data_IF_219207992730
#
_entry.id   IF_219207992730
#
_cell.length_a   1.000
_cell.length_b   1.000
_cell.length_c   1.000
_cell.angle_alpha   90.00
_cell.angle_beta   90.00
_cell.angle_gamma   90.00
#
_symmetry.space_group_name_H-M   'P 1'
#
loop_
_entity.id
_entity.type
_entity.pdbx_description
1 polymer ?
#
# COMPACT_ATOMS: atom_id res chain seq x y z
N UNK A 1 -2.72 -12.70 -2.70
CA UNK A 1 -3.26 -11.85 -1.76
C UNK A 1 -4.77 -11.68 -2.27
N UNK A 2 -5.38 -12.17 -1.84
CA UNK A 2 -7.36 -11.81 -2.18
C UNK A 2 -7.77 -10.66 -2.10
N UNK A 3 -8.83 -10.23 -3.44
CA UNK A 3 -9.61 -9.12 -3.41
C UNK A 3 -10.00 -8.48 -2.28
N UNK A 4 -10.20 -8.88 -1.41
CA UNK A 4 -10.61 -8.29 0.07
C UNK A 4 -9.41 -8.27 0.89
N UNK A 5 -8.46 -8.76 0.68
CA UNK A 5 -6.96 -7.97 1.52
C UNK A 5 -6.57 -6.66 0.89
N UNK A 6 -6.59 -7.04 -0.23
CA UNK A 6 -6.60 -5.39 -1.38
C UNK A 6 -7.31 -4.40 -0.89
N UNK A 7 -8.47 -4.22 -0.86
CA UNK A 7 -9.20 -3.20 -0.06
C UNK A 7 -9.37 -2.94 1.11
N UNK A 8 -9.29 -3.68 1.99
CA UNK A 8 -8.33 -3.25 3.21
C UNK A 8 -7.16 -2.99 3.66
N UNK A 9 -6.34 -3.24 2.70
CA UNK A 9 -5.50 -2.50 3.09
C UNK A 9 -5.31 -0.46 2.24
N UNK A 10 -6.14 -1.06 1.18
CA UNK A 10 -5.97 0.60 0.52
C UNK A 10 -6.99 1.53 1.20
N UNK A 11 -8.21 0.95 1.94
CA UNK A 11 -9.37 1.21 3.02
C UNK A 11 -8.15 2.24 3.88
N UNK A 12 -7.78 1.06 4.80
CA UNK A 12 -6.66 1.74 5.97
C UNK A 12 -5.39 2.82 5.34
N UNK A 13 -5.34 2.98 4.23
CA UNK A 13 -4.09 3.73 3.68
C UNK A 13 -5.30 4.93 3.64
N UNK A 14 -6.09 5.05 3.08
CA UNK A 14 -7.24 6.03 3.11
C UNK A 14 -7.40 6.67 4.21
N UNK A 15 -7.75 5.97 5.16
CA UNK A 15 -8.15 6.21 6.23
C UNK A 15 -6.72 7.16 7.26
N UNK A 16 -5.62 6.83 6.41
CA UNK A 16 -4.37 7.90 7.30
C UNK A 16 -3.22 7.07 7.39
N UNK A 17 -3.30 5.42 7.07
CA UNK A 17 -2.13 4.61 7.69
C UNK A 17 -1.01 4.72 6.51
N UNK A 18 0.23 5.12 7.13
CA UNK A 18 1.09 4.71 5.88
C UNK A 18 1.39 3.67 5.46
N UNK A 19 2.12 3.21 4.48
CA UNK A 19 2.55 1.81 4.41
C UNK A 19 3.32 0.97 5.05
N UNK A 20 3.98 1.66 5.76
CA UNK A 20 4.95 1.13 6.68
C UNK A 20 3.87 0.76 8.32
N UNK A 21 3.27 1.39 8.94
CA UNK A 21 2.73 1.44 9.41
C UNK A 21 1.22 0.17 9.23
N UNK A 22 1.46 -0.34 8.37
CA UNK A 22 0.12 -1.63 7.71
C UNK A 22 1.39 -2.43 7.20
N UNK A 23 2.79 -2.37 6.74
CA UNK A 23 3.81 -3.54 7.21
C UNK A 23 3.73 -3.52 8.72
N UNK A 24 3.82 -2.84 9.74
CA UNK A 24 3.93 -3.44 10.98
C UNK A 24 2.71 -3.64 11.39
N UNK A 25 1.84 -3.77 10.75
CA UNK A 25 0.39 -4.00 11.49
C UNK A 25 -0.23 -5.66 11.02
N UNK A 26 0.42 -5.40 9.70
CA UNK A 26 0.11 -6.85 8.78
C UNK A 26 1.11 -8.32 8.40
N UNK A 27 2.21 -7.48 9.23
CA UNK A 27 3.65 -8.39 9.04
C UNK A 27 3.39 -8.60 7.36
N UNK A 28 3.18 -8.19 6.46
CA UNK A 28 3.54 -8.09 5.10
C UNK A 28 4.25 -7.21 4.75
N UNK A 29 5.49 -7.92 3.68
CA UNK A 29 6.70 -7.17 2.97
C UNK A 29 5.95 -5.74 2.60
N UNK A 30 6.46 -4.51 2.85
CA UNK A 30 6.64 -3.21 2.15
C UNK A 30 6.25 -3.00 0.73
N UNK A 31 7.13 -3.74 -0.16
CA UNK A 31 6.48 -4.16 -1.91
C UNK A 31 5.50 -4.53 -1.57
N UNK A 32 4.86 -5.74 -0.87
CA UNK A 32 3.53 -5.90 -1.11
C UNK A 32 2.20 -4.74 -0.52
N UNK A 33 2.36 -4.12 0.20
CA UNK A 33 1.78 -3.33 0.95
C UNK A 33 1.49 -1.94 -0.21
N UNK A 34 2.82 -1.52 -0.77
CA UNK A 34 2.74 -0.85 -1.74
C UNK A 34 2.43 -0.76 -2.89
N UNK A 35 2.38 -2.24 -3.42
CA UNK A 35 1.58 -2.40 -4.23
C UNK A 35 -0.07 -2.94 -4.44
N UNK A 36 -0.05 -3.60 -3.38
CA UNK A 36 -1.82 -3.34 -3.20
C UNK A 36 -2.25 -2.18 -3.15
N UNK A 37 -1.72 -0.50 -2.42
CA UNK A 37 -2.27 0.47 -2.56
C UNK A 37 -2.41 1.10 -3.54
N UNK A 38 -1.16 0.79 -4.90
CA UNK A 38 -1.24 1.44 -5.82
C UNK A 38 -2.22 0.49 -6.85
N UNK A 39 -2.65 -0.49 -6.87
CA UNK A 39 -3.57 -1.16 -7.29
C UNK A 39 -4.85 -0.77 -7.61
N UNK A 40 -5.27 -0.61 -6.48
CA UNK A 40 -6.27 0.31 -5.81
C UNK A 40 -6.86 1.41 -6.40
N UNK A 41 -5.78 2.08 -6.13
CA UNK A 41 -5.63 3.52 -6.21
C UNK A 41 -5.88 3.65 -8.18
N UNK A 42 -5.49 2.81 -8.99
CA UNK A 42 -4.89 2.72 -10.01
C UNK A 42 -6.55 2.24 -10.92
N UNK A 43 -6.85 1.50 -10.04
CA UNK A 43 -8.16 1.18 -10.35
C UNK A 43 -9.84 1.78 -10.20
N UNK A 44 -9.25 3.06 -9.08
CA UNK A 44 -10.57 4.12 -8.27
C UNK A 44 -9.87 5.20 -9.59
N UNK A 45 -8.24 5.60 -9.94
CA UNK A 45 -9.02 6.54 -10.34
C UNK A 45 -7.68 6.86 -11.69
N UNK A 46 -7.64 5.81 -12.38
CA UNK A 46 -6.64 5.48 -12.95
C UNK A 46 -5.49 5.66 -13.03
N UNK A 47 -4.21 4.67 -13.76
CA UNK A 47 -3.13 4.88 -13.81
C UNK A 47 -2.00 6.26 -13.64
N UNK A 48 -1.60 6.66 -11.94
CA UNK A 48 -0.75 7.76 -12.19
C UNK A 48 0.88 7.41 -12.48
N UNK A 49 1.68 8.17 -13.55
CA UNK A 49 2.54 7.72 -14.12
C UNK A 49 3.63 7.87 -13.56
N UNK A 50 3.75 8.82 -12.59
CA UNK A 50 4.78 9.37 -11.62
C UNK A 50 4.15 9.46 -10.55
N UNK A 51 3.70 8.35 -9.41
CA UNK A 51 3.54 7.71 -8.29
C UNK A 51 4.26 6.65 -7.77
N UNK A 52 5.59 7.07 -6.99
CA UNK A 52 6.55 6.07 -6.87
C UNK A 52 6.32 6.36 -4.84
N UNK A 53 5.88 5.07 -4.60
CA UNK A 53 6.23 4.82 -3.52
C UNK A 53 8.05 5.04 -2.45
N UNK A 54 8.07 5.46 -1.43
CA UNK A 54 9.23 5.77 -1.20
C UNK A 54 9.44 4.45 -0.21
N UNK A 55 10.19 3.31 -0.56
CA UNK A 55 10.50 2.43 0.57
C UNK A 55 11.43 3.32 1.47
N UNK A 56 10.76 3.46 3.10
CA UNK A 56 11.70 3.44 4.41
C UNK A 56 13.00 3.17 4.24
N UNK A 57 13.93 4.10 4.16
CA UNK A 57 15.08 3.93 4.68
C UNK A 57 15.69 3.14 5.89
N UNK A 58 15.12 2.14 6.38
CA UNK A 58 14.86 0.97 7.61
C UNK A 58 16.48 0.46 7.60
N UNK A 59 17.58 1.21 7.80
CA UNK A 59 18.92 0.49 8.74
C UNK A 59 18.37 -0.98 9.37
N UNK A 60 18.55 -2.22 9.03
CA UNK A 60 18.92 -3.24 9.97
C UNK A 60 19.70 -3.63 10.81
#
# INVERSE_FOLDING_TARGET
MNEEQLERLAEAHRAGMSATELTARTGLPWRTVATAIRMVRDRTRGPVPRLEFIEPAVRR
#
